data_IF_297864157867
#
_entry.id   IF_297864157867
#
_cell.length_a   1.000
_cell.length_b   1.000
_cell.length_c   1.000
_cell.angle_alpha   90.00
_cell.angle_beta   90.00
_cell.angle_gamma   90.00
#
_symmetry.space_group_name_H-M   'P 1'
#
loop_
_entity.id
_entity.type
_entity.pdbx_description
1 polymer ?
#
# COMPACT_ATOMS: atom_id res chain seq x y z
N UNK A 1 18.61 -12.13 23.87
CA UNK A 1 18.49 -10.56 23.35
C UNK A 1 17.45 -10.97 21.93
N UNK A 2 16.97 -10.43 21.28
CA UNK A 2 16.61 -10.92 20.11
C UNK A 2 17.26 -9.56 18.87
N UNK A 3 17.95 -9.61 17.76
CA UNK A 3 18.44 -9.09 16.81
C UNK A 3 17.54 -9.84 15.38
N UNK A 4 17.32 -8.66 14.41
CA UNK A 4 17.11 -8.82 13.30
C UNK A 4 18.37 -8.99 12.51
N UNK A 5 18.43 -9.91 11.41
CA UNK A 5 19.81 -10.47 10.55
C UNK A 5 19.47 -9.26 9.12
N UNK A 6 20.48 -8.45 9.27
CA UNK A 6 20.64 -8.17 7.86
C UNK A 6 21.06 -8.72 6.70
N UNK A 7 22.10 -9.61 6.50
CA UNK A 7 22.51 -10.67 5.95
C UNK A 7 22.22 -12.37 5.85
N UNK A 8 22.30 -13.14 5.23
CA UNK A 8 22.26 -14.48 5.04
C UNK A 8 23.90 -15.06 6.40
N UNK A 9 23.54 -15.82 7.37
CA UNK A 9 25.01 -16.55 8.17
C UNK A 9 24.63 -18.22 8.14
N UNK A 10 25.67 -18.76 7.76
CA UNK A 10 25.55 -19.52 7.71
C UNK A 10 26.48 -20.48 8.54
N UNK A 11 26.88 -21.36 9.35
CA UNK A 11 27.95 -22.18 10.59
C UNK A 11 27.22 -23.56 10.22
N UNK A 12 28.35 -24.06 10.91
CA UNK A 12 28.42 -25.47 10.62
C UNK A 12 26.86 -25.98 11.30
N UNK A 13 26.47 -25.60 12.43
CA UNK A 13 24.98 -26.21 12.97
C UNK A 13 23.72 -24.89 12.97
N UNK A 14 23.99 -24.42 12.49
CA UNK A 14 22.60 -23.25 12.02
C UNK A 14 22.92 -22.61 11.10
N UNK A 15 21.87 -21.55 10.39
CA UNK A 15 21.62 -21.14 9.26
C UNK A 15 20.52 -19.75 9.69
N UNK A 16 20.98 -18.58 9.31
CA UNK A 16 19.70 -17.85 9.46
C UNK A 16 19.73 -16.99 7.96
N UNK A 17 18.86 -16.46 7.50
CA UNK A 17 18.51 -15.82 6.51
C UNK A 17 17.81 -13.85 6.63
N UNK A 18 18.47 -13.24 6.05
CA UNK A 18 18.17 -12.22 6.03
C UNK A 18 16.60 -12.02 6.61
N UNK A 19 16.30 -11.10 7.61
CA UNK A 19 14.88 -10.90 8.52
C UNK A 19 14.31 -11.65 9.44
N UNK A 20 15.31 -12.91 9.55
CA UNK A 20 15.30 -13.66 10.88
C UNK A 20 15.40 -12.91 12.01
N UNK A 21 14.40 -12.68 12.88
CA UNK A 21 14.74 -12.81 14.33
C UNK A 21 15.44 -13.70 14.82
N UNK A 22 16.87 -13.54 15.30
CA UNK A 22 17.30 -14.85 16.01
C UNK A 22 17.57 -14.08 18.02
N UNK A 23 17.36 -15.06 18.61
CA UNK A 23 17.52 -14.66 19.92
C UNK A 23 19.29 -15.19 20.58
N UNK A 24 20.15 -14.41 20.66
CA UNK A 24 21.73 -14.46 21.12
C UNK A 24 22.01 -13.76 22.49
N UNK A 25 22.61 -14.50 22.91
CA UNK A 25 23.76 -13.41 24.07
C UNK A 25 23.96 -11.95 23.93
N UNK A 26 23.82 -11.22 24.73
CA UNK A 26 23.94 -9.24 24.53
C UNK A 26 25.21 -9.18 23.74
N UNK A 27 26.52 -9.78 24.44
CA UNK A 27 27.71 -9.65 23.55
C UNK A 27 28.29 -10.08 21.72
N UNK A 28 27.17 -10.93 22.27
CA UNK A 28 27.00 -11.69 20.38
C UNK A 28 26.01 -10.85 19.63
N UNK A 29 25.06 -10.29 20.24
CA UNK A 29 24.10 -8.94 19.42
C UNK A 29 24.87 -7.81 19.22
N UNK A 30 26.08 -7.56 20.13
CA UNK A 30 26.40 -6.13 19.77
C UNK A 30 27.55 -6.26 18.97
N UNK A 31 28.42 -7.40 19.18
CA UNK A 31 29.42 -7.68 18.05
C UNK A 31 28.93 -8.26 16.47
N UNK A 32 27.43 -8.51 16.36
CA UNK A 32 26.84 -8.75 14.83
C UNK A 32 26.31 -7.27 14.69
N UNK A 33 26.01 -6.56 15.06
CA UNK A 33 25.56 -5.12 15.31
C UNK A 33 26.54 -4.49 14.31
N UNK A 34 27.74 -4.74 15.25
CA UNK A 34 28.96 -3.82 15.28
C UNK A 34 29.87 -4.20 14.04
N UNK A 35 29.32 -5.43 13.19
CA UNK A 35 29.57 -6.03 12.26
C UNK A 35 29.16 -5.79 11.04
N UNK A 36 27.60 -5.07 11.21
CA UNK A 36 26.74 -4.60 10.39
C UNK A 36 26.02 -6.14 9.91
N UNK A 37 26.04 -7.33 10.50
CA UNK A 37 25.16 -8.67 10.19
C UNK A 37 23.74 -8.35 10.86
N UNK A 38 23.64 -7.83 11.95
CA UNK A 38 22.09 -7.12 12.40
C UNK A 38 21.79 -6.42 12.82
N UNK A 39 20.54 -6.33 12.93
CA UNK A 39 20.05 -4.83 13.84
C UNK A 39 19.34 -5.09 14.80
N UNK A 40 18.69 -4.01 15.74
CA UNK A 40 17.97 -4.16 16.54
C UNK A 40 16.65 -4.68 15.88
N UNK A 41 15.80 -5.40 16.55
CA UNK A 41 14.47 -5.78 15.87
C UNK A 41 13.11 -4.58 15.83
N UNK A 42 12.85 -4.49 14.99
CA UNK A 42 11.52 -3.23 14.87
C UNK A 42 10.96 -3.65 16.10
N UNK A 43 10.27 -1.93 16.57
CA UNK A 43 9.69 -2.91 17.96
C UNK A 43 8.29 -2.98 17.70
N UNK A 44 7.91 -4.23 17.88
CA UNK A 44 6.60 -4.39 18.18
C UNK A 44 5.19 -3.73 17.86
N UNK A 45 5.25 -2.46 18.96
CA UNK A 45 4.62 -1.10 18.89
C UNK A 45 4.51 -0.45 17.68
N UNK A 46 5.62 -0.42 17.11
CA UNK A 46 5.55 0.81 15.54
C UNK A 46 5.42 -0.37 14.65
N UNK A 47 5.49 -1.42 14.23
CA UNK A 47 5.23 -2.52 13.25
C UNK A 47 3.63 -2.50 13.32
N UNK A 48 2.71 -2.27 14.60
CA UNK A 48 1.45 -2.50 14.67
C UNK A 48 0.63 -1.32 14.24
N UNK A 49 1.39 0.17 14.88
CA UNK A 49 1.22 1.16 14.15
C UNK A 49 1.15 1.37 13.31
N UNK A 50 1.87 1.14 12.39
CA UNK A 50 2.39 1.27 10.84
C UNK A 50 1.49 0.88 10.37
N UNK A 51 1.00 -0.69 10.46
CA UNK A 51 0.20 -1.42 9.95
C UNK A 51 -1.39 -0.81 10.06
N UNK A 52 -1.80 -0.36 11.32
CA UNK A 52 -2.74 0.53 11.61
C UNK A 52 -3.36 1.60 10.61
N UNK A 53 -2.44 2.42 10.57
CA UNK A 53 -2.08 3.77 9.84
C UNK A 53 -2.57 3.10 8.50
N UNK A 54 -2.05 2.14 7.63
CA UNK A 54 -1.91 1.79 6.24
C UNK A 54 -2.91 1.02 6.07
N UNK A 55 -3.98 0.69 6.77
CA UNK A 55 -5.00 -0.56 6.96
C UNK A 55 -5.95 0.91 6.86
N UNK A 56 -5.99 2.37 7.61
CA UNK A 56 -6.68 3.30 7.90
C UNK A 56 -6.51 4.01 6.50
N UNK A 57 -5.31 4.43 5.78
CA UNK A 57 -5.27 4.55 4.32
C UNK A 57 -6.00 4.01 3.62
N UNK A 58 -6.18 3.00 3.20
CA UNK A 58 -6.30 1.75 2.35
C UNK A 58 -7.77 2.05 2.55
N UNK A 59 -8.17 1.57 3.54
CA UNK A 59 -9.90 2.19 3.76
C UNK A 59 -10.42 3.95 3.41
N UNK A 60 -9.68 4.87 3.49
CA UNK A 60 -9.75 5.70 3.09
C UNK A 60 -9.75 5.88 1.10
N UNK A 61 -8.96 5.35 0.78
CA UNK A 61 -8.67 5.10 -0.81
C UNK A 61 -9.71 4.80 -1.17
N UNK A 62 -9.98 3.69 -0.61
CA UNK A 62 -11.19 2.85 -1.39
C UNK A 62 -12.50 3.67 -1.48
N UNK A 63 -12.76 4.27 -0.34
CA UNK A 63 -13.70 5.66 -0.23
C UNK A 63 -13.68 6.22 -1.33
N UNK A 64 -12.64 6.81 -1.40
CA UNK A 64 -11.88 7.57 -2.60
C UNK A 64 -12.24 7.71 -4.15
N UNK A 65 -12.26 6.10 -4.37
CA UNK A 65 -12.24 5.31 -5.36
C UNK A 65 -13.59 5.13 -5.64
N UNK A 66 -14.55 4.78 -4.64
CA UNK A 66 -15.68 4.34 -4.70
C UNK A 66 -16.72 5.60 -5.26
N UNK A 67 -16.45 7.23 -4.46
CA UNK A 67 -17.15 8.21 -5.00
C UNK A 67 -16.49 8.91 -5.96
N UNK A 68 -15.41 8.58 -6.86
CA UNK A 68 -14.76 9.25 -8.13
C UNK A 68 -15.34 8.43 -9.11
N UNK A 69 -15.61 6.90 -8.59
CA UNK A 69 -16.00 6.34 -9.71
C UNK A 69 -18.14 5.97 -9.63
N UNK A 70 -18.57 6.75 -8.33
CA UNK A 70 -20.00 7.34 -9.28
C UNK A 70 -20.37 8.70 -9.82
N UNK A 71 -18.89 9.89 -9.04
CA UNK A 71 -19.19 11.20 -10.17
C UNK A 71 -18.81 10.50 -11.27
N UNK A 72 -18.39 9.87 -12.01
CA UNK A 72 -17.38 9.26 -13.23
C UNK A 72 -18.89 8.63 -14.12
N UNK A 73 -19.64 8.30 -13.74
CA UNK A 73 -20.99 7.53 -14.18
C UNK A 73 -22.15 8.25 -13.92
N UNK A 74 -22.23 9.57 -13.19
CA UNK A 74 -23.04 10.68 -13.03
C UNK A 74 -22.44 11.71 -14.38
N UNK A 75 -21.51 11.78 -14.44
CA UNK A 75 -21.31 12.89 -15.62
C UNK A 75 -21.50 11.67 -16.84
N UNK A 76 -21.22 10.49 -16.97
CA UNK A 76 -21.72 9.73 -18.22
C UNK A 76 -22.99 9.87 -18.61
N UNK A 77 -23.96 9.82 -17.67
CA UNK A 77 -25.38 10.31 -17.60
C UNK A 77 -25.72 11.33 -17.89
N UNK A 78 -25.11 12.66 -17.54
CA UNK A 78 -25.47 13.90 -18.32
C UNK A 78 -24.56 14.29 -19.68
N UNK A 79 -23.65 13.25 -19.69
CA UNK A 79 -23.19 13.41 -21.33
C UNK A 79 -24.43 12.87 -22.32
N UNK A 80 -24.60 11.65 -22.19
CA UNK A 80 -25.39 11.18 -22.48
C UNK A 80 -26.99 11.82 -22.77
N UNK A 81 -27.24 12.41 -21.79
CA UNK A 81 -28.77 13.41 -21.78
C UNK A 81 -28.28 14.50 -22.90
N UNK A 82 -27.45 15.00 -22.32
CA UNK A 82 -27.29 16.52 -23.09
C UNK A 82 -26.80 15.91 -24.73
N UNK A 83 -26.15 14.73 -25.29
CA UNK A 83 -25.84 14.49 -26.58
C UNK A 83 -27.48 13.92 -27.57
N UNK A 84 -28.34 13.42 -26.58
CA UNK A 84 -29.46 13.20 -27.14
C UNK A 84 -30.31 14.63 -27.25
N UNK A 85 -30.63 15.75 -26.05
CA UNK A 85 -31.31 16.85 -26.52
C UNK A 85 -30.54 17.36 -27.60
N UNK A 86 -29.00 17.46 -27.35
CA UNK A 86 -28.15 17.81 -28.92
C UNK A 86 -29.15 17.39 -30.38
N UNK A 87 -29.30 16.20 -30.37
CA UNK A 87 -29.41 15.36 -31.83
C UNK A 87 -31.30 15.66 -31.84
N UNK A 88 -31.33 15.94 -31.42
CA UNK A 88 -33.24 16.41 -31.01
C UNK A 88 -33.70 17.82 -31.58
N UNK A 89 -32.76 18.68 -30.84
CA UNK A 89 -32.26 19.73 -31.11
C UNK A 89 -32.24 20.23 -32.48
N UNK A 90 -30.99 19.47 -32.96
CA UNK A 90 -30.25 19.71 -34.39
C UNK A 90 -31.46 19.20 -35.42
N UNK A 91 -32.26 17.93 -35.01
CA UNK A 91 -33.37 17.51 -36.07
C UNK A 91 -34.47 18.22 -35.95
N UNK A 92 -34.79 19.01 -35.48
CA UNK A 92 -36.08 20.00 -35.05
C UNK A 92 -35.12 21.62 -35.90
N UNK A 93 -33.98 21.84 -36.03
CA UNK A 93 -33.57 23.24 -36.65
C UNK A 93 -33.44 22.70 -38.25
N UNK A 94 -33.54 21.22 -38.50
CA UNK A 94 -33.07 20.57 -39.92
C UNK A 94 -34.09 21.18 -40.87
N UNK A 95 -33.55 22.35 -41.87
CA UNK A 95 -34.76 22.70 -42.57
C UNK A 95 -35.50 21.91 -43.66
N UNK A 96 -37.09 22.14 -43.22
CA UNK A 96 -38.25 20.92 -43.85
C UNK A 96 -37.54 21.24 -45.56
N UNK A 97 -36.99 20.30 -46.35
CA UNK A 97 -37.13 20.18 -47.23
C UNK A 97 -37.86 20.01 -48.49
#
# INVERSE_FOLDING_TARGET
>A
MYVRMLTAMAGDAFSHLPGDLVDVPEATAEAWKTAGLAEDPPKAAASEKAAKDLRARVAELEAQLAEALADRDALRQQIEVLAAANADLTAQLAPAA
#
